data_IF_205075104798
#
_entry.id   IF_205075104798
#
_cell.length_a   1.000
_cell.length_b   1.000
_cell.length_c   1.000
_cell.angle_alpha   90.00
_cell.angle_beta   90.00
_cell.angle_gamma   90.00
#
_symmetry.space_group_name_H-M   'P 1'
#
loop_
_entity.id
_entity.type
_entity.pdbx_description
1 polymer ?
#
# COMPACT_ATOMS: atom_id res chain seq x y z
N UNK A 1 -10.76 22.62 -61.13
CA UNK A 1 -10.84 20.74 -59.99
C UNK A 1 -9.94 20.65 -59.72
N UNK A 2 -9.62 20.20 -58.78
CA UNK A 2 -9.32 19.26 -57.39
C UNK A 2 -7.90 18.88 -57.89
N UNK A 3 -7.05 18.99 -57.55
CA UNK A 3 -5.82 18.50 -56.35
C UNK A 3 -5.93 17.16 -56.18
N UNK A 4 -4.29 17.01 -55.48
CA UNK A 4 -3.93 15.82 -54.49
C UNK A 4 -2.59 16.27 -53.92
N UNK A 5 -2.51 17.06 -52.94
CA UNK A 5 -1.35 17.25 -52.66
C UNK A 5 -0.96 16.63 -51.34
N UNK A 6 0.16 15.87 -51.45
CA UNK A 6 1.16 15.24 -50.44
C UNK A 6 1.47 15.79 -49.06
N UNK A 7 0.58 15.28 -48.11
CA UNK A 7 1.48 16.24 -47.04
C UNK A 7 0.89 15.17 -45.67
N UNK A 8 1.59 13.91 -45.40
CA UNK A 8 0.98 13.38 -43.85
C UNK A 8 1.61 14.55 -42.81
N UNK A 9 0.47 14.74 -42.45
CA UNK A 9 0.92 15.31 -40.41
C UNK A 9 0.04 15.40 -39.78
N UNK A 10 -0.03 13.80 -39.13
CA UNK A 10 -0.56 13.65 -38.05
C UNK A 10 -1.95 14.42 -37.13
N UNK A 11 -2.82 13.39 -36.72
CA UNK A 11 -3.61 13.76 -35.28
C UNK A 11 -4.73 14.09 -35.80
N UNK A 12 -5.65 12.83 -36.69
CA UNK A 12 -6.90 12.77 -36.25
C UNK A 12 -7.35 11.10 -35.72
N UNK A 13 -7.76 11.24 -34.61
CA UNK A 13 -8.72 10.50 -34.59
C UNK A 13 -9.19 10.35 -32.33
N UNK A 14 -10.05 11.43 -32.06
CA UNK A 14 -10.89 11.61 -30.96
C UNK A 14 -10.85 9.49 -30.03
N UNK A 15 -10.46 10.08 -28.80
CA UNK A 15 -11.42 9.12 -27.78
C UNK A 15 -11.92 10.44 -26.82
N UNK A 16 -13.04 10.32 -27.20
CA UNK A 16 -14.29 11.03 -26.06
C UNK A 16 -14.14 9.91 -24.81
N UNK A 17 -14.23 10.69 -23.86
CA UNK A 17 -15.15 11.03 -22.99
C UNK A 17 -15.64 9.37 -22.48
N UNK A 18 -15.03 8.52 -21.74
CA UNK A 18 -15.53 7.71 -20.55
C UNK A 18 -15.53 8.54 -19.00
N UNK A 19 -15.87 9.70 -19.28
CA UNK A 19 -16.24 10.20 -17.31
C UNK A 19 -16.80 9.09 -16.50
N UNK A 20 -15.42 8.08 -16.01
CA UNK A 20 -16.03 7.71 -14.69
C UNK A 20 -15.41 8.86 -13.95
N UNK A 21 -16.05 9.17 -13.04
CA UNK A 21 -15.78 9.89 -11.76
C UNK A 21 -14.52 9.22 -11.58
N UNK A 22 -13.28 9.36 -11.90
CA UNK A 22 -12.17 8.59 -11.04
C UNK A 22 -11.57 9.60 -9.99
N UNK A 23 -12.21 9.39 -8.60
CA UNK A 23 -12.24 9.99 -7.50
C UNK A 23 -10.60 10.95 -7.51
N UNK A 24 -10.15 11.52 -7.16
CA UNK A 24 -9.17 12.34 -7.57
C UNK A 24 -8.38 11.44 -6.68
N UNK A 25 -7.54 10.10 -7.36
CA UNK A 25 -6.39 9.87 -6.93
C UNK A 25 -5.02 10.38 -7.24
N UNK A 26 -4.46 11.04 -6.10
CA UNK A 26 -3.52 11.70 -6.14
C UNK A 26 -2.12 10.77 -6.78
N UNK A 27 -2.02 10.89 -8.35
CA UNK A 27 -0.89 10.91 -9.07
C UNK A 27 0.48 10.55 -8.27
N UNK A 28 0.74 9.99 -6.96
CA UNK A 28 2.07 9.53 -6.56
C UNK A 28 3.12 9.62 -7.49
N UNK A 29 4.38 9.69 -6.58
CA UNK A 29 5.33 9.63 -7.45
C UNK A 29 6.00 8.04 -6.89
N UNK A 30 6.64 7.08 -7.57
CA UNK A 30 6.99 5.88 -7.38
C UNK A 30 8.08 5.53 -6.09
N UNK A 31 8.73 7.02 -6.09
CA UNK A 31 9.82 6.98 -4.42
C UNK A 31 8.72 7.15 -3.46
N UNK A 32 7.47 7.78 -3.50
CA UNK A 32 6.84 8.34 -2.20
C UNK A 32 6.03 6.31 -2.47
N UNK A 33 5.85 6.03 -2.90
CA UNK A 33 5.00 4.44 -2.84
C UNK A 33 5.86 3.17 -1.99
N UNK A 34 7.11 3.36 -2.89
CA UNK A 34 8.28 2.74 -2.35
C UNK A 34 8.61 3.05 -0.77
N UNK A 35 8.67 4.47 -0.70
CA UNK A 35 8.73 4.77 0.39
C UNK A 35 7.96 4.55 1.73
N UNK A 36 6.74 4.81 1.22
CA UNK A 36 5.14 3.96 2.47
C UNK A 36 5.85 2.54 2.44
N UNK A 37 5.93 1.73 1.76
CA UNK A 37 5.64 0.54 1.76
C UNK A 37 7.04 -0.30 2.69
N UNK A 38 7.99 0.58 2.59
CA UNK A 38 9.06 0.72 3.69
C UNK A 38 9.03 1.31 4.92
N UNK A 39 8.03 2.38 5.29
CA UNK A 39 7.76 2.98 6.02
C UNK A 39 6.45 2.04 6.75
N UNK A 40 5.82 0.99 6.21
CA UNK A 40 4.83 -0.04 7.05
C UNK A 40 5.18 -1.13 7.66
N UNK A 41 6.83 -1.81 6.47
CA UNK A 41 7.67 -2.67 6.80
C UNK A 41 7.83 -2.61 8.02
N UNK A 42 8.96 -1.14 8.27
CA UNK A 42 9.67 -0.79 9.20
C UNK A 42 8.51 -0.49 10.46
N UNK A 43 7.12 0.05 10.46
CA UNK A 43 6.28 -0.12 11.93
C UNK A 43 5.73 -1.84 11.85
N UNK A 44 5.83 -2.47 10.98
CA UNK A 44 5.12 -3.30 11.41
C UNK A 44 6.51 -4.39 12.52
N UNK A 45 7.54 -4.78 12.22
CA UNK A 45 8.53 -5.44 12.62
C UNK A 45 8.99 -4.54 13.67
N UNK A 46 8.84 -2.83 13.80
CA UNK A 46 8.79 -2.09 14.84
C UNK A 46 7.79 -2.69 16.29
N UNK A 47 6.82 -2.69 15.80
CA UNK A 47 5.91 -3.14 16.72
C UNK A 47 5.89 -4.59 17.29
N UNK A 48 6.52 -5.38 16.34
CA UNK A 48 6.88 -6.92 16.84
C UNK A 48 8.13 -6.87 17.83
N UNK A 49 8.95 -6.32 17.57
CA UNK A 49 9.97 -6.02 18.58
C UNK A 49 9.74 -5.47 19.67
N UNK A 50 9.01 -4.67 19.72
CA UNK A 50 8.64 -4.15 21.01
C UNK A 50 7.63 -5.06 21.68
N UNK A 51 6.94 -5.62 21.28
CA UNK A 51 5.79 -6.50 21.42
C UNK A 51 6.59 -7.69 22.44
N UNK A 52 7.36 -8.85 21.39
CA UNK A 52 8.55 -9.28 21.94
C UNK A 52 9.67 -8.88 23.65
N UNK A 53 9.60 -7.81 23.61
CA UNK A 53 10.12 -7.21 24.79
C UNK A 53 9.50 -7.00 25.98
N UNK A 54 7.57 -6.28 25.55
CA UNK A 54 7.31 -6.28 26.34
C UNK A 54 6.37 -7.30 27.24
N UNK A 55 6.57 -8.50 26.18
CA UNK A 55 5.82 -10.15 26.61
C UNK A 55 6.97 -10.56 27.66
N UNK A 56 8.65 -10.48 27.30
CA UNK A 56 9.39 -10.83 28.35
C UNK A 56 9.37 -9.97 29.51
N UNK A 57 9.45 -8.57 29.33
CA UNK A 57 9.49 -8.03 30.63
C UNK A 57 8.01 -9.08 31.90
N UNK A 58 7.19 -8.78 31.05
CA UNK A 58 5.85 -8.97 31.69
C UNK A 58 5.67 -10.85 32.42
N UNK A 59 6.86 -11.65 31.21
CA UNK A 59 6.75 -13.03 31.87
C UNK A 59 7.85 -12.65 33.29
N UNK A 60 8.81 -11.91 33.45
CA UNK A 60 9.95 -11.99 34.18
C UNK A 60 9.68 -11.42 35.40
N UNK A 61 8.85 -10.35 35.15
CA UNK A 61 8.38 -9.01 36.45
C UNK A 61 6.99 -9.75 37.20
N UNK A 62 6.12 -9.62 36.16
CA UNK A 62 4.98 -10.00 36.85
C UNK A 62 4.12 -10.84 36.41
N UNK A 63 4.43 -12.19 36.65
CA UNK A 63 4.00 -13.32 35.60
C UNK A 63 2.60 -13.77 35.99
N UNK A 64 2.23 -13.31 37.02
CA UNK A 64 1.07 -13.52 37.78
C UNK A 64 -0.55 -12.92 36.85
N UNK A 65 0.38 -11.35 36.22
CA UNK A 65 -0.38 -10.90 35.52
C UNK A 65 -0.21 -10.74 33.84
N UNK A 66 0.14 -12.18 33.48
CA UNK A 66 0.33 -12.48 32.08
C UNK A 66 -0.67 -12.47 31.37
N UNK A 67 -2.07 -12.59 31.53
CA UNK A 67 -2.84 -12.83 31.13
C UNK A 67 -3.51 -11.42 30.92
N UNK A 68 -3.88 -10.64 31.49
CA UNK A 68 -4.17 -9.24 31.89
C UNK A 68 -3.18 -8.70 30.70
N UNK A 69 -2.11 -8.55 30.61
CA UNK A 69 -0.77 -7.90 29.78
C UNK A 69 -1.11 -8.56 28.17
N UNK A 70 -1.36 -10.28 27.87
CA UNK A 70 -1.55 -10.74 26.71
C UNK A 70 -2.67 -9.75 25.89
N UNK A 71 -4.45 -9.74 27.37
CA UNK A 71 -5.46 -8.89 26.31
C UNK A 71 -4.80 -7.61 26.29
N UNK A 72 -4.19 -6.47 27.00
CA UNK A 72 -3.98 -5.56 26.36
C UNK A 72 -2.84 -5.08 25.45
N UNK A 73 -1.79 -6.27 25.33
CA UNK A 73 -1.22 -6.05 23.91
C UNK A 73 -1.93 -6.65 23.03
N UNK A 74 -3.09 -7.25 23.19
CA UNK A 74 -3.62 -8.16 21.98
C UNK A 74 -4.92 -6.95 21.47
N UNK A 75 -5.56 -6.18 22.42
CA UNK A 75 -6.05 -5.13 21.75
C UNK A 75 -5.13 -4.05 21.18
N UNK A 76 -4.08 -3.21 21.72
CA UNK A 76 -3.20 -2.39 21.03
C UNK A 76 -2.73 -2.98 19.40
N UNK A 77 -2.35 -4.31 19.84
CA UNK A 77 -1.74 -5.35 18.45
C UNK A 77 -3.15 -4.88 17.44
N UNK A 78 -4.46 -5.43 17.89
CA UNK A 78 -5.58 -5.23 16.79
C UNK A 78 -5.97 -3.92 16.37
N UNK A 79 -5.77 -2.77 17.00
CA UNK A 79 -5.77 -1.65 16.37
C UNK A 79 -4.79 -1.13 15.70
N UNK A 80 -3.30 -1.36 16.03
CA UNK A 80 -2.25 -1.54 15.04
C UNK A 80 -2.29 -2.03 13.62
N UNK A 81 -3.10 -3.33 13.80
CA UNK A 81 -3.30 -4.00 12.50
C UNK A 81 -4.21 -3.69 11.70
N UNK A 82 -4.99 -3.19 12.41
CA UNK A 82 -6.19 -2.86 11.32
C UNK A 82 -5.94 -1.55 10.66
N UNK A 83 -5.19 -0.51 11.71
CA UNK A 83 -4.54 0.72 10.83
C UNK A 83 -3.17 0.52 9.77
N UNK A 84 -2.63 -0.44 10.09
CA UNK A 84 -1.84 -1.18 9.23
C UNK A 84 -2.10 -1.89 8.21
N UNK A 85 -3.42 -2.41 8.03
CA UNK A 85 -4.54 -3.35 6.98
C UNK A 85 -4.90 -2.25 5.92
N UNK A 86 -5.52 -0.79 6.65
CA UNK A 86 -6.02 -0.03 6.08
C UNK A 86 -4.53 0.74 5.32
N UNK A 87 -4.08 1.09 5.25
CA UNK A 87 -2.64 2.10 4.92
C UNK A 87 -2.44 0.79 4.07
N UNK A 88 -1.80 -0.91 4.15
CA UNK A 88 -1.63 -1.80 3.13
C UNK A 88 -2.65 -1.73 1.97
N UNK A 89 -4.08 -1.41 2.23
CA UNK A 89 -4.76 -1.47 1.16
C UNK A 89 -4.33 -0.06 0.40
N UNK A 90 -4.80 0.92 1.14
CA UNK A 90 -4.72 1.99 0.29
C UNK A 90 -3.35 2.68 -0.69
N UNK A 91 -2.08 1.62 0.04
CA UNK A 91 -0.90 1.56 -1.01
C UNK A 91 -1.24 0.53 -2.15
N UNK A 92 -1.83 -0.36 -2.16
CA UNK A 92 -2.75 -1.52 -3.22
C UNK A 92 -2.97 -0.59 -3.85
N UNK A 93 -4.04 0.04 -3.54
CA UNK A 93 -4.63 1.47 -4.55
C UNK A 93 -3.78 2.14 -5.29
N UNK A 94 -3.29 3.25 -4.52
CA UNK A 94 -2.04 3.99 -5.41
C UNK A 94 -0.81 3.43 -6.14
N UNK A 95 -0.57 2.28 -5.37
CA UNK A 95 0.34 1.36 -6.54
C UNK A 95 -0.45 1.24 -7.96
N UNK A 96 -1.11 0.60 -8.53
CA UNK A 96 -2.31 0.73 -9.34
C UNK A 96 -2.46 1.70 -10.17
N UNK A 97 -2.19 3.33 -9.49
CA UNK A 97 -2.25 4.11 -10.54
C UNK A 97 -0.86 4.30 -11.12
N UNK A 98 0.05 4.01 -10.36
CA UNK A 98 1.47 4.37 -10.95
C UNK A 98 2.27 3.56 -11.98
N UNK A 99 2.64 3.77 -12.46
CA UNK A 99 3.65 2.96 -13.82
C UNK A 99 5.08 2.98 -13.05
N UNK A 100 5.51 1.53 -13.28
CA UNK A 100 6.85 0.92 -13.16
C UNK A 100 6.88 0.66 -11.46
N UNK A 101 5.53 0.55 -10.95
CA UNK A 101 6.19 0.06 -9.21
C UNK A 101 6.75 -0.85 -9.24
N UNK A 102 7.10 -1.74 -8.10
CA UNK A 102 7.81 -3.09 -7.73
C UNK A 102 6.61 -3.92 -7.51
N UNK A 103 6.84 -4.70 -7.90
CA UNK A 103 5.57 -6.36 -8.28
C UNK A 103 5.13 -6.42 -6.00
N UNK A 104 6.37 -6.22 -5.35
CA UNK A 104 6.21 -6.10 -4.15
C UNK A 104 5.35 -5.00 -3.55
N UNK A 105 5.16 -4.04 -4.31
CA UNK A 105 4.08 -2.79 -3.31
C UNK A 105 2.37 -3.27 -3.88
N UNK A 106 2.35 -4.30 -4.46
CA UNK A 106 1.13 -4.20 -5.00
C UNK A 106 0.48 -5.73 -3.77
N UNK A 107 1.28 -6.07 -3.35
CA UNK A 107 1.20 -7.24 -1.97
C UNK A 107 1.99 -8.35 -2.62
N UNK A 108 1.82 -9.49 -1.90
CA UNK A 108 1.90 -11.18 -2.30
C UNK A 108 0.60 -11.43 -3.54
N UNK A 109 0.49 -10.75 -4.23
CA UNK A 109 -0.46 -11.41 -5.03
C UNK A 109 0.32 -11.71 -6.19
N UNK A 110 0.41 -12.96 -6.09
CA UNK A 110 0.60 -14.22 -7.16
C UNK A 110 0.38 -13.19 -8.92
N UNK A 111 2.01 -13.52 -8.82
CA UNK A 111 2.11 -13.34 -10.61
C UNK A 111 1.02 -14.39 -11.20
N UNK A 112 -0.06 -13.50 -11.96
CA UNK A 112 -1.17 -14.27 -12.58
C UNK A 112 0.02 -14.83 -14.33
N UNK A 113 0.68 -15.77 -13.90
CA UNK A 113 0.90 -16.21 -15.34
C UNK A 113 -0.22 -16.74 -15.92
N UNK A 114 -0.07 -15.57 -17.69
CA UNK A 114 -0.79 -16.51 -18.18
C UNK A 114 -0.95 -17.22 -18.72
#
# INVERSE_FOLDING_TARGET
MKANKSSDFHKGSARQHGDYEQRPVAVWSKNWIIGRWFALLFLFFFVFVVDAHCFFLLRRYNPEDTVHGLLIMGFGNLVGFVFLAAQAQELKEDSKTAVDVPWWCYGLTSYRSN
#
